data_IF_890750286946
#
_entry.id   IF_890750286946
#
_cell.length_a   1.000
_cell.length_b   1.000
_cell.length_c   1.000
_cell.angle_alpha   90.00
_cell.angle_beta   90.00
_cell.angle_gamma   90.00
#
_symmetry.space_group_name_H-M   'P 1'
#
loop_
_entity.id
_entity.type
_entity.pdbx_description
1 polymer ?
#
# COMPACT_ATOMS: atom_id res chain seq x y z
N UNK A 1 -12.42 -5.43 13.11
CA UNK A 1 -12.95 -5.06 12.26
C UNK A 1 -12.90 -6.12 11.10
N UNK A 2 -13.62 -6.03 10.30
CA UNK A 2 -13.61 -7.64 9.49
C UNK A 2 -13.07 -6.32 8.12
N UNK A 3 -11.89 -6.02 8.00
CA UNK A 3 -11.34 -5.20 6.98
C UNK A 3 -11.85 -5.44 5.72
N UNK A 4 -12.79 -4.79 4.78
CA UNK A 4 -13.41 -4.77 3.61
C UNK A 4 -12.54 -4.66 2.21
N UNK A 5 -12.02 -5.95 1.41
CA UNK A 5 -11.13 -6.03 0.77
C UNK A 5 -11.76 -5.11 -0.51
N UNK A 6 -12.89 -4.90 -0.76
CA UNK A 6 -13.11 -3.92 -1.81
C UNK A 6 -12.98 -2.67 -1.55
N UNK A 7 -13.15 -2.05 -0.25
CA UNK A 7 -12.70 -0.79 -0.02
C UNK A 7 -11.34 -0.53 -0.08
N UNK A 8 -9.99 -1.05 0.51
CA UNK A 8 -8.97 -1.56 0.16
C UNK A 8 -8.81 -1.43 -1.46
N UNK A 9 -9.25 -2.05 -2.00
CA UNK A 9 -8.84 -1.96 -4.21
C UNK A 9 -9.14 -0.74 -4.31
N UNK A 10 -10.31 -0.33 -3.68
CA UNK A 10 -11.22 1.20 -3.83
C UNK A 10 -9.85 1.92 -3.78
N UNK A 11 -9.54 2.27 -2.87
CA UNK A 11 -8.45 3.56 -2.17
C UNK A 11 -7.18 3.55 -2.87
N UNK A 12 -6.84 2.26 -3.66
CA UNK A 12 -5.59 1.78 -3.96
C UNK A 12 -5.55 2.89 -5.64
N UNK A 13 -6.97 3.06 -5.85
CA UNK A 13 -7.24 3.88 -7.27
C UNK A 13 -6.76 5.67 -7.15
N UNK A 14 -5.73 5.83 -7.72
CA UNK A 14 -4.95 7.73 -6.83
C UNK A 14 -4.41 7.89 -7.68
N UNK A 15 -4.91 9.31 -8.14
CA UNK A 15 -4.31 10.80 -9.03
C UNK A 15 -3.26 10.42 -9.89
N UNK A 16 -1.93 9.89 -9.19
CA UNK A 16 -0.71 9.88 -9.54
C UNK A 16 -0.45 8.32 -9.92
N UNK A 17 -0.46 8.45 -11.57
CA UNK A 17 -0.70 7.38 -12.08
C UNK A 17 0.93 6.05 -12.08
N UNK A 18 1.78 6.79 -11.33
CA UNK A 18 2.78 5.90 -11.22
C UNK A 18 3.07 5.27 -9.32
N UNK A 19 1.37 5.74 -8.89
CA UNK A 19 1.01 4.98 -7.76
C UNK A 19 0.35 4.33 -8.20
N UNK A 20 -0.73 4.49 -8.99
CA UNK A 20 -1.65 3.62 -9.22
C UNK A 20 -1.21 2.40 -9.72
N UNK A 21 -0.38 2.64 -10.96
CA UNK A 21 0.46 1.15 -11.33
C UNK A 21 1.15 0.44 -10.46
N UNK A 22 1.51 0.94 -9.52
CA UNK A 22 2.53 0.07 -7.95
C UNK A 22 1.57 -0.54 -7.69
N UNK A 23 0.70 0.16 -7.12
CA UNK A 23 -0.76 -0.51 -6.46
C UNK A 23 -1.26 -1.35 -7.35
N UNK A 24 -1.86 -1.53 -9.03
CA UNK A 24 -2.56 -2.35 -9.46
C UNK A 24 -1.91 -3.54 -9.31
N UNK A 25 -0.59 -3.67 -9.55
CA UNK A 25 0.48 -4.93 -9.86
C UNK A 25 0.66 -5.49 -8.48
N UNK A 26 0.93 -4.73 -7.39
CA UNK A 26 0.72 -5.43 -6.05
C UNK A 26 -0.58 -5.59 -5.46
N UNK A 27 -1.24 -5.09 -5.91
CA UNK A 27 -3.37 -5.58 -5.65
C UNK A 27 -2.98 -7.16 -6.61
N UNK A 28 -2.82 -7.41 -7.80
CA UNK A 28 -3.06 -8.51 -8.37
C UNK A 28 -1.47 -9.97 -7.74
N UNK A 29 -0.71 -9.42 -7.43
CA UNK A 29 0.19 -10.05 -7.09
C UNK A 29 0.17 -10.71 -5.41
N UNK A 30 -0.65 -10.07 -4.64
CA UNK A 30 -0.27 -9.81 -3.46
C UNK A 30 -1.54 -10.03 -2.66
N UNK A 31 -2.42 -9.02 -3.36
CA UNK A 31 -3.73 -8.75 -2.32
C UNK A 31 -4.73 -10.39 -1.95
N UNK A 32 -4.48 -11.36 -2.76
CA UNK A 32 -4.92 -12.34 -2.32
C UNK A 32 -4.50 -13.22 -1.55
N UNK A 33 -3.07 -13.12 -1.38
CA UNK A 33 -2.28 -13.44 -0.16
C UNK A 33 -2.40 -12.93 0.93
N UNK A 34 -2.67 -11.33 0.94
CA UNK A 34 -2.41 -10.39 2.17
C UNK A 34 -3.53 -11.53 3.13
N UNK A 35 -2.66 -11.26 4.83
CA UNK A 35 -3.45 -11.87 5.66
C UNK A 35 -4.52 -10.36 6.58
N UNK A 36 -4.94 -10.52 7.16
CA UNK A 36 -6.10 -9.61 7.59
C UNK A 36 -5.20 -8.67 8.68
N UNK A 37 -3.71 -8.62 9.74
CA UNK A 37 -3.10 -7.78 9.51
C UNK A 37 -2.39 -6.91 8.77
N UNK A 38 -2.21 -7.78 7.45
CA UNK A 38 -1.29 -6.85 6.44
C UNK A 38 -2.28 -6.09 5.87
N UNK A 39 -3.70 -6.27 5.90
CA UNK A 39 -4.74 -5.52 5.01
C UNK A 39 -4.84 -4.29 5.82
N UNK A 40 -4.95 -4.44 7.33
CA UNK A 40 -5.04 -3.27 7.78
C UNK A 40 -3.61 -2.55 8.16
N UNK A 41 -2.58 -3.02 8.00
CA UNK A 41 -1.58 -2.01 7.68
C UNK A 41 -1.47 -1.18 6.10
N UNK A 42 -2.67 -2.24 5.00
CA UNK A 42 -2.60 -1.38 3.92
C UNK A 42 -3.82 -0.22 4.25
N UNK A 43 -4.55 -0.76 5.05
CA UNK A 43 -5.81 0.50 5.36
C UNK A 43 -5.34 1.90 5.75
N UNK A 44 -4.35 1.39 7.27
CA UNK A 44 -3.93 2.51 7.59
C UNK A 44 -2.25 3.53 6.53
N UNK A 45 -2.03 2.19 5.61
CA UNK A 45 -0.84 3.31 4.52
C UNK A 45 -1.66 4.24 3.62
N UNK A 46 -2.89 3.45 3.61
CA UNK A 46 -3.61 4.16 2.45
C UNK A 46 -4.34 5.51 2.81
N UNK A 47 -4.32 5.69 4.18
CA UNK A 47 -4.59 6.88 4.78
C UNK A 47 -4.06 8.09 5.03
N UNK A 48 -2.72 7.75 4.88
CA UNK A 48 -1.29 8.77 3.63
C UNK A 48 -1.78 9.29 3.16
N UNK A 49 -1.43 10.65 2.63
CA UNK A 49 -0.70 11.68 1.48
C UNK A 49 -0.12 10.95 0.13
N UNK A 50 -1.05 10.92 -1.22
CA UNK A 50 -0.20 10.48 -1.98
C UNK A 50 0.95 10.98 -2.11
N UNK A 51 1.64 12.37 -1.93
CA UNK A 51 2.55 12.63 -1.96
C UNK A 51 4.07 11.60 -1.42
N UNK A 52 2.93 11.87 0.13
CA UNK A 52 3.80 11.01 1.51
C UNK A 52 4.32 9.38 0.90
N UNK A 53 3.18 8.47 0.48
CA UNK A 53 2.98 7.66 -0.13
C UNK A 53 4.15 7.18 -1.22
N UNK A 54 4.07 8.01 -2.13
CA UNK A 54 5.43 7.63 -3.45
C UNK A 54 6.58 8.17 -2.59
N UNK A 55 6.61 9.00 -1.99
CA UNK A 55 7.88 9.29 -1.16
C UNK A 55 8.41 7.96 -0.89
N UNK A 56 7.64 7.44 0.01
CA UNK A 56 7.79 5.73 0.89
C UNK A 56 8.20 4.82 -0.26
N UNK A 57 7.55 4.88 -0.91
CA UNK A 57 7.76 3.85 -1.91
C UNK A 57 8.67 3.93 -3.07
N UNK A 58 9.23 5.19 -3.44
CA UNK A 58 9.99 5.49 -4.17
C UNK A 58 11.63 5.95 -3.32
N UNK A 59 11.91 5.45 -1.85
CA UNK A 59 12.68 5.55 -0.84
C UNK A 59 12.83 6.74 -0.77
N UNK A 60 12.49 8.03 -1.04
CA UNK A 60 13.29 9.19 -0.80
C UNK A 60 12.65 9.70 0.18
N UNK A 61 11.46 8.75 1.00
CA UNK A 61 11.32 9.32 2.99
C UNK A 61 11.55 7.62 3.34
N UNK A 62 11.72 8.01 4.87
CA UNK A 62 12.02 6.36 5.27
C UNK A 62 10.52 6.78 6.25
N UNK A 63 10.01 5.48 6.54
CA UNK A 63 9.17 5.02 7.30
C UNK A 63 9.27 4.08 8.69
N UNK A 64 8.98 5.59 9.22
CA UNK A 64 8.63 5.40 10.70
C UNK A 64 8.01 4.61 11.50
N UNK A 65 7.62 3.84 10.75
CA UNK A 65 6.38 2.77 11.37
C UNK A 65 7.15 1.29 10.54
N UNK A 66 7.97 0.53 11.78
CA UNK A 66 7.96 -0.80 11.84
C UNK A 66 6.97 -1.69 10.64
N UNK A 67 5.90 -1.58 11.23
CA UNK A 67 4.61 -2.23 10.32
C UNK A 67 4.76 -2.18 9.15
N UNK A 68 4.79 -0.62 8.71
CA UNK A 68 4.54 -0.11 7.56
C UNK A 68 6.23 -0.80 6.90
N UNK A 69 7.12 -0.68 7.17
CA UNK A 69 8.40 -1.59 6.21
C UNK A 69 8.42 -2.53 5.64
N UNK A 70 7.51 -3.91 6.16
CA UNK A 70 7.70 -4.75 5.05
C UNK A 70 6.28 -4.88 4.52
N UNK A 71 5.45 -3.67 4.05
CA UNK A 71 4.07 -3.44 3.66
C UNK A 71 5.01 -2.65 2.18
N UNK A 72 5.95 -1.47 2.43
CA UNK A 72 6.49 -1.03 1.83
C UNK A 72 7.92 -1.51 1.12
N UNK A 73 8.47 -2.56 1.64
CA UNK A 73 9.17 -3.72 0.84
C UNK A 73 8.51 -4.39 -0.16
N UNK A 74 7.23 -5.12 0.14
CA UNK A 74 6.62 -5.51 -1.04
C UNK A 74 6.40 -4.61 -1.89
N UNK A 75 5.89 -3.76 -1.52
CA UNK A 75 5.16 -2.32 -2.96
C UNK A 75 6.31 -1.75 -3.33
N UNK A 76 7.55 -2.16 -2.88
CA UNK A 76 8.67 -1.73 -4.13
C UNK A 76 9.63 -2.97 -5.07
N UNK A 77 8.67 -4.52 -4.48
CA UNK A 77 9.25 -5.50 -5.04
C UNK A 77 8.27 -5.34 -6.68
N UNK A 78 9.34 -5.74 -7.70
CA UNK A 78 9.40 -5.59 -8.59
C UNK A 78 8.72 -6.67 -9.77
#
# INVERSE_FOLDING_TARGET
MTINRGRVRWQCRRALLELDLVFTRFLERHFDRLSDDQLADLDDLLRCDDYDLWAMVNGSKECGQERWQEMIALLRER
#
